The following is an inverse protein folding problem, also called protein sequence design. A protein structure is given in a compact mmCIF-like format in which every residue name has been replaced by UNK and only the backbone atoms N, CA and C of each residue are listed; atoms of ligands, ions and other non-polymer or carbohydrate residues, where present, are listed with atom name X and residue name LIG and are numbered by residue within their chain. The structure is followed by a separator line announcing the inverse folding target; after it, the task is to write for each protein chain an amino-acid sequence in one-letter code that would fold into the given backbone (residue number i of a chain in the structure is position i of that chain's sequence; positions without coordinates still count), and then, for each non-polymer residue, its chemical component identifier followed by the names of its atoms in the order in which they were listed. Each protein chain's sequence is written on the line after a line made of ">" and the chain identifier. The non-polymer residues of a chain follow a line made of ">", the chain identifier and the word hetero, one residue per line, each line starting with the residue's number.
data_IF_495837120764
#
_entry.id   IF_495837120764
#
_cell.length_a   1.000
_cell.length_b   1.000
_cell.length_c   1.000
_cell.angle_alpha   90.00
_cell.angle_beta   90.00
_cell.angle_gamma   90.00
#
_symmetry.space_group_name_H-M   'P 1'
#
loop_
_entity.id
_entity.type
_entity.pdbx_description
1 polymer ?
#
# COMPACT_ATOMS: atom_id res chain seq x y z
N UNK A 1 7.90 2.44 5.22
CA UNK A 1 8.19 3.05 6.27
C UNK A 1 8.44 3.21 7.74
N UNK A 2 9.19 3.87 8.09
CA UNK A 2 8.91 3.70 9.82
C UNK A 2 9.65 5.04 10.87
N UNK A 3 9.04 5.20 11.75
CA UNK A 3 9.03 6.21 12.45
C UNK A 3 9.73 6.01 13.53
N UNK A 4 11.15 6.59 14.15
CA UNK A 4 11.92 6.38 14.87
C UNK A 4 11.76 7.35 16.33
N UNK A 5 12.27 7.06 17.61
CA UNK A 5 11.96 8.12 18.47
C UNK A 5 12.62 9.38 18.23
N UNK A 6 12.55 10.49 18.76
CA UNK A 6 13.33 11.78 18.39
C UNK A 6 14.60 12.09 20.24
N UNK A 7 15.48 12.79 19.75
CA UNK A 7 16.65 12.31 20.39
C UNK A 7 16.18 13.07 21.80
N UNK A 8 16.91 13.04 22.96
CA UNK A 8 16.35 13.69 24.40
C UNK A 8 16.51 15.18 24.26
N UNK A 9 16.04 16.06 24.45
CA UNK A 9 15.22 15.55 25.77
C UNK A 9 13.40 15.26 24.78
N UNK A 10 13.22 15.24 23.68
CA UNK A 10 12.17 15.05 23.02
C UNK A 10 11.39 13.44 23.25
N UNK A 11 11.98 12.67 23.19
CA UNK A 11 11.85 11.47 23.56
C UNK A 11 10.90 10.67 24.31
N UNK A 12 10.24 12.13 25.33
CA UNK A 12 9.59 11.95 26.11
C UNK A 12 8.14 12.68 25.91
N UNK A 13 8.20 13.68 24.65
CA UNK A 13 6.66 13.91 24.50
C UNK A 13 5.93 13.23 23.93
N UNK A 14 4.54 13.59 24.20
CA UNK A 14 3.43 13.13 23.04
C UNK A 14 3.81 13.25 21.72
N UNK A 15 3.92 12.39 20.76
CA UNK A 15 3.89 12.57 19.35
C UNK A 15 2.24 12.21 18.72
N UNK A 16 1.53 13.17 18.51
CA UNK A 16 0.21 12.79 17.07
C UNK A 16 0.52 13.13 15.89
N UNK A 17 0.33 11.93 15.45
CA UNK A 17 -0.28 11.42 13.43
C UNK A 17 -1.47 11.03 12.88
N UNK A 18 -1.77 11.99 12.43
CA UNK A 18 -3.58 11.82 12.09
C UNK A 18 -3.16 11.24 10.29
N UNK A 19 -2.78 9.58 9.82
CA UNK A 19 -2.47 9.98 8.47
C UNK A 19 -3.66 9.65 7.93
N UNK A 20 -3.86 10.43 6.78
CA UNK A 20 -5.50 9.60 5.78
C UNK A 20 -4.73 9.04 4.63
N UNK A 21 -5.22 7.44 4.57
CA UNK A 21 -5.24 6.26 3.61
C UNK A 21 -6.30 6.40 2.61
N UNK A 22 -5.58 7.12 1.45
CA UNK A 22 -6.47 7.11 0.21
C UNK A 22 -6.10 5.62 -0.62
N UNK A 23 -7.79 5.17 -1.15
CA UNK A 23 -7.69 4.10 -1.73
C UNK A 23 -8.39 4.50 -3.40
N UNK A 24 -8.36 3.86 -4.40
CA UNK A 24 -9.38 3.56 -5.32
C UNK A 24 -10.93 3.36 -4.94
N UNK A 25 -11.57 3.33 -5.84
CA UNK A 25 -12.79 2.91 -5.65
C UNK A 25 -12.89 1.21 -5.48
N UNK A 26 -13.60 0.56 -4.67
CA UNK A 26 -13.41 -0.75 -4.39
C UNK A 26 -13.80 -1.52 -5.94
N UNK A 27 -14.19 -1.25 -6.94
CA UNK A 27 -14.49 -1.80 -8.19
C UNK A 27 -13.59 -1.41 -9.03
N UNK A 28 -12.76 -0.79 -8.58
CA UNK A 28 -11.91 -0.49 -9.31
C UNK A 28 -10.54 -1.31 -10.18
N UNK A 29 -10.23 -1.86 -11.50
CA UNK A 29 -9.63 -3.14 -12.10
C UNK A 29 -8.14 -1.91 -12.08
N UNK A 30 -7.56 -3.03 -11.24
CA UNK A 30 -5.82 -2.65 -11.11
C UNK A 30 -5.06 -3.57 -11.50
N UNK A 31 -4.84 -2.36 -13.76
CA UNK A 31 -4.35 -3.27 -14.42
C UNK A 31 -2.61 -2.12 -14.86
N UNK A 32 -1.52 -3.07 -14.72
CA UNK A 32 -0.66 -2.58 -15.12
C UNK A 32 -0.43 -1.68 -16.54
N UNK A 33 -0.05 -0.58 -16.44
CA UNK A 33 -0.39 0.66 -17.51
C UNK A 33 0.36 0.44 -18.51
N UNK A 34 0.03 0.52 -19.52
CA UNK A 34 0.27 0.12 -21.07
C UNK A 34 1.89 0.69 -21.17
N UNK A 35 1.89 1.75 -20.98
CA UNK A 35 2.96 2.92 -20.61
C UNK A 35 4.19 2.26 -20.01
N UNK A 36 4.05 1.73 -19.05
CA UNK A 36 4.91 0.91 -17.83
C UNK A 36 5.60 -0.07 -18.78
N UNK A 37 5.03 -0.75 -19.44
CA UNK A 37 5.38 -2.44 -20.60
C UNK A 37 6.48 -2.20 -21.42
N UNK A 38 7.64 -3.03 -21.13
CA UNK A 38 8.21 -3.01 -22.22
C UNK A 38 9.54 -3.96 -22.41
N UNK A 39 9.95 -4.70 -23.60
CA UNK A 39 10.73 -5.82 -23.60
C UNK A 39 11.52 -5.89 -22.35
N UNK A 40 12.45 -4.88 -21.83
CA UNK A 40 13.22 -4.55 -20.86
C UNK A 40 12.25 -4.84 -19.29
N UNK A 41 11.27 -4.32 -19.61
CA UNK A 41 10.42 -4.38 -17.83
C UNK A 41 9.23 -4.83 -18.59
N UNK A 42 8.80 -6.01 -19.08
CA UNK A 42 7.99 -6.90 -18.84
C UNK A 42 6.86 -6.79 -17.75
N UNK A 43 5.61 -6.88 -18.36
CA UNK A 43 4.48 -7.15 -17.36
C UNK A 43 4.53 -7.84 -16.37
N UNK A 44 4.68 -7.59 -15.17
CA UNK A 44 4.98 -8.53 -13.84
C UNK A 44 3.23 -9.23 -13.49
N UNK A 45 2.85 -8.10 -13.21
CA UNK A 45 0.98 -8.61 -12.83
C UNK A 45 0.29 -8.56 -14.20
N UNK A 46 0.34 -9.39 -15.02
CA UNK A 46 -0.69 -10.11 -16.04
C UNK A 46 -2.27 -10.34 -15.98
N UNK A 47 -2.42 -10.91 -15.03
CA UNK A 47 -4.04 -10.73 -14.29
C UNK A 47 -4.34 -9.80 -13.39
N UNK A 48 -5.17 -8.53 -13.78
CA UNK A 48 -5.77 -7.62 -13.17
C UNK A 48 -6.49 -8.04 -11.99
N UNK A 49 -6.52 -7.14 -11.06
CA UNK A 49 -6.99 -7.42 -9.66
C UNK A 49 -8.15 -5.77 -9.05
N UNK A 50 -9.18 -6.52 -8.83
CA UNK A 50 -9.97 -5.28 -8.20
C UNK A 50 -8.65 -4.49 -6.92
N UNK A 51 -9.73 -3.50 -6.49
CA UNK A 51 -8.63 -2.59 -5.18
C UNK A 51 -9.46 -3.28 -4.17
N UNK A 52 -10.71 -3.62 -4.16
CA UNK A 52 -11.23 -4.59 -2.76
C UNK A 52 -10.27 -5.84 -3.24
N UNK A 53 -10.10 -6.61 -3.89
CA UNK A 53 -9.64 -8.24 -3.85
C UNK A 53 -7.86 -7.90 -3.32
N UNK A 54 -7.63 -6.68 -3.96
CA UNK A 54 -5.78 -6.54 -3.74
C UNK A 54 -5.69 -6.07 -1.96
N UNK A 55 -6.62 -4.94 -1.59
CA UNK A 55 -6.52 -4.82 -0.32
C UNK A 55 -7.12 -6.17 0.70
N UNK A 56 -8.02 -6.62 0.56
CA UNK A 56 -8.14 -8.06 0.86
C UNK A 56 -6.86 -8.90 1.27
N UNK A 57 -6.53 -9.59 -0.35
CA UNK A 57 -4.80 -10.10 -0.53
C UNK A 57 -4.15 -9.92 0.78
N UNK A 58 -4.04 -8.46 1.00
CA UNK A 58 -2.79 -7.41 1.17
C UNK A 58 -3.43 -8.04 3.47
N UNK A 59 -4.75 -7.50 3.55
CA UNK A 59 -5.10 -7.85 4.95
C UNK A 59 -4.57 -9.46 5.09
N UNK A 60 -5.37 -10.68 4.31
CA UNK A 60 -4.89 -11.41 4.75
C UNK A 60 -3.63 -12.23 5.33
N UNK A 61 -2.39 -11.76 4.20
CA UNK A 61 -1.12 -11.60 4.45
C UNK A 61 -0.33 -11.28 5.43
N UNK A 62 -1.03 -10.18 6.11
CA UNK A 62 -0.39 -9.42 7.08
C UNK A 62 -1.26 -9.88 8.52
N UNK A 63 -2.19 -10.81 7.97
CA UNK A 63 -2.86 -11.16 9.53
C UNK A 63 -3.54 -10.36 10.30
N UNK A 64 -4.06 -9.65 9.25
CA UNK A 64 -5.75 -8.77 9.74
C UNK A 64 -7.01 -9.72 9.37
N UNK A 65 -7.07 -10.11 8.44
CA UNK A 65 -8.07 -10.96 8.29
C UNK A 65 -8.15 -12.48 7.98
N UNK A 66 -8.97 -13.32 8.58
CA UNK A 66 -8.82 -14.72 8.01
C UNK A 66 -9.74 -15.28 7.32
#
# INVERSE_FOLDING_TARGET
>A
HRVTNPPEPWASQARTSIPFFLHPNSEYVIRTLPECVSDENPDRYPEPITADAYLTQRLIEIGLIK
#
